data_IF_155397958908
#
_entry.id   IF_155397958908
#
_cell.length_a   1.000
_cell.length_b   1.000
_cell.length_c   1.000
_cell.angle_alpha   90.00
_cell.angle_beta   90.00
_cell.angle_gamma   90.00
#
_symmetry.space_group_name_H-M   'P 1'
#
loop_
_entity.id
_entity.type
_entity.pdbx_description
1 polymer ?
#
# COMPACT_ATOMS: atom_id res chain seq x y z
N UNK A 1 11.93 -0.41 5.69
CA UNK A 1 10.70 0.45 6.03
C UNK A 1 9.65 0.09 6.97
N UNK A 2 9.01 -1.33 6.87
CA UNK A 2 8.48 -2.07 7.24
C UNK A 2 8.17 -1.64 8.95
N UNK A 3 9.33 -2.42 9.20
CA UNK A 3 9.43 -2.16 11.30
C UNK A 3 9.01 -0.62 11.63
N UNK A 4 9.97 0.44 10.71
CA UNK A 4 9.61 1.78 11.03
C UNK A 4 8.46 2.65 10.78
N UNK A 5 7.86 1.98 10.14
CA UNK A 5 6.28 2.25 9.36
C UNK A 5 5.24 1.63 10.68
N UNK A 6 5.52 0.42 11.20
CA UNK A 6 4.94 -0.11 12.27
C UNK A 6 5.16 0.71 13.61
N UNK A 7 6.41 1.01 14.11
CA UNK A 7 6.85 1.61 15.18
C UNK A 7 6.20 3.41 15.14
N UNK A 8 6.50 3.78 13.84
CA UNK A 8 5.35 5.38 13.99
C UNK A 8 4.37 5.15 14.16
N UNK A 9 3.28 4.29 13.11
CA UNK A 9 2.21 4.53 13.54
C UNK A 9 1.69 4.08 15.36
N UNK A 10 2.16 2.94 15.39
CA UNK A 10 2.15 2.99 17.20
C UNK A 10 2.11 3.97 17.65
N UNK A 11 3.49 4.88 17.66
CA UNK A 11 3.21 6.17 18.99
C UNK A 11 2.47 6.91 18.38
N UNK A 12 2.33 7.34 17.42
CA UNK A 12 1.14 8.23 16.61
C UNK A 12 0.19 7.93 17.51
N UNK A 13 -0.46 6.93 17.10
CA UNK A 13 -1.85 6.83 17.81
C UNK A 13 -1.47 6.77 19.51
N UNK A 14 -0.58 6.46 20.04
CA UNK A 14 -0.59 6.57 21.81
C UNK A 14 -0.01 8.13 21.75
N UNK A 15 0.42 9.29 20.85
CA UNK A 15 0.45 10.52 21.31
C UNK A 15 -0.63 11.23 21.05
N UNK A 16 -1.72 10.93 19.80
CA UNK A 16 -2.83 11.28 19.39
C UNK A 16 -3.80 10.81 20.45
N UNK A 17 -3.95 9.79 21.10
CA UNK A 17 -4.69 9.19 22.28
C UNK A 17 -6.54 8.36 21.22
N UNK A 18 -5.47 7.90 19.87
CA UNK A 18 -6.63 7.40 19.03
C UNK A 18 -7.61 6.52 19.84
N UNK A 19 -8.68 6.28 19.85
CA UNK A 19 -9.66 5.50 19.88
C UNK A 19 -9.75 4.10 19.20
N UNK A 20 -9.38 3.19 19.64
CA UNK A 20 -9.52 1.68 18.67
C UNK A 20 -10.95 1.60 18.65
N UNK A 21 -11.24 0.78 17.47
CA UNK A 21 -12.42 -0.05 16.79
C UNK A 21 -12.51 -1.32 18.30
N UNK A 22 -13.95 -1.50 18.11
CA UNK A 22 -14.23 -2.66 19.13
C UNK A 22 -13.32 -4.12 18.32
N UNK A 23 -12.32 -5.32 18.84
CA UNK A 23 -11.86 -5.91 18.33
C UNK A 23 -12.72 -7.01 17.65
N UNK A 24 -12.79 -7.55 16.52
CA UNK A 24 -13.25 -8.07 15.06
C UNK A 24 -13.15 -9.31 15.80
N UNK A 25 -14.53 -10.05 15.78
CA UNK A 25 -13.75 -11.49 16.58
C UNK A 25 -14.29 -12.89 15.94
N UNK A 26 -15.08 -12.54 14.47
CA UNK A 26 -15.55 -13.33 13.98
C UNK A 26 -14.78 -13.47 12.71
N UNK A 27 -15.31 -14.16 11.41
CA UNK A 27 -14.69 -14.54 10.33
C UNK A 27 -14.50 -12.82 9.35
N UNK A 28 -13.20 -12.19 9.57
CA UNK A 28 -12.83 -11.17 8.60
C UNK A 28 -13.47 -11.18 6.91
N UNK A 29 -13.25 -12.11 6.19
CA UNK A 29 -13.80 -12.31 5.13
C UNK A 29 -15.32 -11.54 4.98
N UNK A 30 -16.05 -11.98 5.72
CA UNK A 30 -17.22 -11.09 5.45
C UNK A 30 -17.53 -10.15 6.27
N UNK A 31 -16.67 -9.00 6.20
CA UNK A 31 -16.45 -7.78 6.96
C UNK A 31 -16.63 -6.48 5.71
N UNK A 32 -17.89 -5.62 6.20
CA UNK A 32 -17.44 -4.35 5.11
C UNK A 32 -16.74 -3.72 5.42
N UNK A 33 -15.66 -4.05 6.35
CA UNK A 33 -14.26 -3.06 6.88
C UNK A 33 -13.69 -2.38 5.56
N UNK A 34 -13.06 -1.09 5.86
CA UNK A 34 -12.49 -0.68 4.68
C UNK A 34 -11.22 -2.26 4.42
N UNK A 35 -11.39 -1.69 3.34
CA UNK A 35 -9.73 -2.81 2.99
C UNK A 35 -8.73 -2.22 2.62
N UNK A 36 -7.57 -2.93 2.11
CA UNK A 36 -6.22 -2.32 2.44
C UNK A 36 -6.08 -2.13 0.86
N UNK A 37 -4.95 -1.15 0.14
CA UNK A 37 -5.00 -1.11 -1.38
C UNK A 37 -4.82 -2.48 -1.98
N UNK A 38 -5.75 -2.66 -3.01
CA UNK A 38 -5.32 -4.00 -3.71
C UNK A 38 -4.27 -4.02 -4.77
N UNK A 39 -3.82 -2.93 -4.64
CA UNK A 39 -2.65 -3.21 -6.06
C UNK A 39 -1.35 -2.29 -5.18
N UNK A 40 -0.24 -2.41 -6.05
CA UNK A 40 0.85 -1.93 -5.79
C UNK A 40 0.20 -0.27 -6.21
N UNK A 41 0.08 0.06 -7.16
CA UNK A 41 -0.81 1.13 -7.75
C UNK A 41 -1.01 2.04 -6.81
N UNK A 42 -2.29 1.25 -6.16
CA UNK A 42 -2.99 2.07 -4.98
C UNK A 42 -2.37 2.06 -3.88
N UNK A 43 -1.85 1.51 -3.87
CA UNK A 43 -0.21 1.57 -2.48
C UNK A 43 0.46 2.70 -2.34
N UNK A 44 1.09 2.98 -3.62
CA UNK A 44 1.90 3.96 -3.88
C UNK A 44 1.60 5.10 -3.88
N UNK A 45 0.38 5.62 -4.86
CA UNK A 45 -0.63 6.44 -4.97
C UNK A 45 -1.07 7.23 -3.45
N UNK A 46 -1.79 6.21 -2.52
CA UNK A 46 -1.55 6.60 -1.15
C UNK A 46 -0.64 6.91 -0.33
N UNK A 47 0.67 6.01 -0.78
CA UNK A 47 2.07 6.70 0.18
C UNK A 47 2.82 8.25 -0.91
N UNK A 48 2.23 8.55 -1.71
CA UNK A 48 2.95 9.64 -2.19
C UNK A 48 1.77 10.97 -2.00
N UNK A 49 0.92 10.37 -1.68
CA UNK A 49 -0.09 12.01 -1.33
C UNK A 49 -0.52 11.75 0.19
N UNK A 50 0.41 11.16 0.95
CA UNK A 50 0.14 10.82 2.15
C UNK A 50 1.31 12.14 3.06
N UNK A 51 0.40 13.03 3.31
CA UNK A 51 0.83 14.24 4.41
C UNK A 51 1.15 13.54 5.95
N UNK A 52 0.67 12.62 6.19
CA UNK A 52 1.19 11.75 7.24
C UNK A 52 2.49 11.10 7.66
N UNK A 53 2.70 10.62 5.98
CA UNK A 53 3.97 9.68 5.57
C UNK A 53 5.30 10.95 5.87
N UNK A 54 4.72 12.22 4.86
CA UNK A 54 5.76 13.00 5.06
C UNK A 54 6.08 13.89 6.23
N UNK A 55 5.43 13.95 7.67
CA UNK A 55 5.51 14.25 8.82
C UNK A 55 6.01 13.33 9.13
N UNK A 56 6.10 12.44 9.30
CA UNK A 56 6.59 10.77 10.43
C UNK A 56 8.42 10.71 9.44
N UNK A 57 8.42 10.73 8.04
CA UNK A 57 9.63 9.93 7.52
C UNK A 57 10.46 11.61 6.66
N UNK A 58 9.54 12.63 6.73
CA UNK A 58 10.06 13.73 5.89
C UNK A 58 10.16 13.27 4.09
N UNK A 59 10.23 14.48 3.72
CA UNK A 59 9.99 14.58 2.03
C UNK A 59 11.16 13.93 1.74
N UNK A 60 12.28 14.25 2.03
CA UNK A 60 13.17 13.20 1.05
C UNK A 60 12.84 11.04 1.21
N UNK A 61 12.18 11.07 2.18
CA UNK A 61 11.74 9.49 2.19
C UNK A 61 10.30 9.39 1.41
N UNK A 62 10.06 9.64 1.66
CA UNK A 62 8.75 9.86 1.16
C UNK A 62 8.73 9.93 -0.29
N UNK A 63 9.38 10.41 -0.81
CA UNK A 63 8.98 11.08 -2.17
C UNK A 63 10.83 9.92 -3.10
N UNK A 64 11.38 9.51 -2.13
CA UNK A 64 12.78 8.48 -3.08
C UNK A 64 11.90 6.65 -3.09
N UNK A 65 10.90 6.58 -1.62
CA UNK A 65 10.08 5.09 -1.73
C UNK A 65 9.17 5.35 -2.76
N UNK A 66 8.11 6.54 -2.97
CA UNK A 66 7.13 6.97 -4.04
C UNK A 66 7.73 6.53 -5.42
N UNK A 67 8.47 7.47 -5.94
CA UNK A 67 9.48 7.20 -7.11
C UNK A 67 10.07 5.74 -7.75
N UNK A 68 10.60 4.85 -6.61
CA UNK A 68 11.18 3.32 -6.39
C UNK A 68 10.00 2.59 -6.98
N UNK A 69 8.64 2.73 -6.03
CA UNK A 69 7.71 2.47 -6.35
C UNK A 69 7.25 2.70 -7.66
N UNK A 70 7.31 3.61 -8.45
CA UNK A 70 6.77 4.02 -9.58
C UNK A 70 7.40 2.69 -10.98
N UNK A 71 8.92 2.93 -10.64
CA UNK A 71 10.40 2.75 -11.50
C UNK A 71 9.15 1.17 -11.80
N UNK A 72 9.15 0.45 -10.90
CA UNK A 72 8.94 -0.93 -10.32
C UNK A 72 7.44 -0.85 -11.36
N UNK A 73 6.64 -0.18 -11.17
CA UNK A 73 5.22 -0.27 -11.80
C UNK A 73 5.35 -0.09 -13.56
N UNK A 74 6.19 0.92 -13.50
CA UNK A 74 6.40 1.36 -15.19
C UNK A 74 7.43 0.05 -15.88
N UNK A 75 8.43 -0.64 -15.11
CA UNK A 75 8.73 -1.42 -15.46
C UNK A 75 7.51 -2.93 -15.54
N UNK A 76 6.97 -3.23 -14.46
CA UNK A 76 5.85 -4.07 -14.94
C UNK A 76 4.85 -3.76 -15.67
N UNK A 77 4.49 -2.80 -16.24
CA UNK A 77 3.39 -2.64 -16.90
C UNK A 77 3.82 -2.60 -18.59
N UNK A 78 5.57 -3.32 -18.64
CA UNK A 78 5.93 -3.14 -20.19
C UNK A 78 6.37 -4.74 -20.31
N UNK A 79 5.74 -6.11 -19.14
CA UNK A 79 6.08 -7.28 -18.91
C UNK A 79 4.68 -7.55 -20.30
N UNK A 80 4.83 -8.66 -20.76
CA UNK A 80 3.73 -9.41 -21.33
C UNK A 80 3.84 -10.83 -20.43
N UNK A 81 2.77 -10.79 -19.79
CA UNK A 81 2.90 -12.22 -18.92
C UNK A 81 2.66 -13.60 -20.06
N UNK A 82 2.96 -14.60 -19.52
CA UNK A 82 2.13 -15.80 -19.97
C UNK A 82 0.64 -16.31 -19.93
N UNK A 83 -0.06 -15.42 -18.93
CA UNK A 83 -1.32 -16.10 -19.24
C UNK A 83 -2.17 -14.37 -19.84
N UNK A 84 -1.68 -13.82 -20.31
CA UNK A 84 -1.89 -13.06 -21.33
C UNK A 84 -1.57 -13.43 -22.70
N UNK A 85 -0.67 -13.90 -23.04
CA UNK A 85 -0.49 -14.34 -24.62
C UNK A 85 -1.28 -15.50 -24.31
N UNK A 86 -1.25 -16.93 -23.42
CA UNK A 86 -2.25 -17.78 -23.53
C UNK A 86 -3.82 -17.44 -23.60
N UNK A 87 -3.82 -16.26 -23.41
CA UNK A 87 -5.50 -15.99 -23.00
C UNK A 87 -6.19 -14.95 -24.34
N UNK A 88 -5.03 -14.55 -25.16
CA UNK A 88 -5.30 -13.61 -26.16
C UNK A 88 -4.76 -13.78 -27.51
N UNK A 89 -3.87 -14.86 -27.59
CA UNK A 89 -2.96 -15.76 -29.03
C UNK A 89 -2.89 -16.90 -29.29
N UNK A 90 -3.11 -17.58 -27.87
CA UNK A 90 -2.54 -19.59 -27.89
C UNK A 90 -4.27 -20.00 -27.67
N UNK A 91 -5.47 -19.39 -27.46
CA UNK A 91 -6.67 -20.30 -27.32
C UNK A 91 -6.86 -20.18 -28.84
N UNK A 92 -6.70 -21.31 -29.62
CA UNK A 92 -7.14 -21.79 -30.40
C UNK A 92 -7.54 -23.33 -30.37
#
# INVERSE_FOLDING_TARGET
MAVAGIIAAGLDGIKNNLKLEPAYTTNAYDSDSPRVPASMVDAQSLWANSAWVKEVFGDEVQAHYANMAQVELDAYGKAVTDWELFRNFERF
#
